data_IF_189260521512
#
_entry.id   IF_189260521512
#
_cell.length_a   1.000
_cell.length_b   1.000
_cell.length_c   1.000
_cell.angle_alpha   90.00
_cell.angle_beta   90.00
_cell.angle_gamma   90.00
#
_symmetry.space_group_name_H-M   'P 1'
#
loop_
_entity.id
_entity.type
_entity.pdbx_description
1 polymer ?
#
# COMPACT_ATOMS: atom_id res chain seq x y z
N UNK A 1 10.40 -30.76 -34.69
CA UNK A 1 11.53 -29.25 -33.96
C UNK A 1 10.17 -28.97 -32.97
N UNK A 2 10.79 -29.15 -31.52
CA UNK A 2 9.51 -29.42 -30.53
C UNK A 2 9.41 -27.48 -30.26
N UNK A 3 8.59 -26.95 -30.26
CA UNK A 3 8.52 -25.67 -30.15
C UNK A 3 8.78 -25.14 -28.71
N UNK A 4 9.73 -24.45 -28.69
CA UNK A 4 10.40 -24.12 -27.23
C UNK A 4 9.56 -22.79 -27.06
N UNK A 5 9.09 -22.77 -25.85
CA UNK A 5 7.89 -22.15 -24.94
C UNK A 5 8.21 -20.61 -24.66
N UNK A 6 9.93 -20.53 -25.01
CA UNK A 6 10.17 -18.99 -24.47
C UNK A 6 11.14 -18.85 -25.74
N UNK A 7 11.42 -17.42 -25.55
CA UNK A 7 12.54 -16.53 -26.51
C UNK A 7 13.56 -16.47 -26.30
N UNK A 8 14.85 -16.79 -26.42
CA UNK A 8 16.19 -15.84 -25.56
C UNK A 8 15.98 -14.85 -25.79
N UNK A 9 16.92 -13.97 -25.11
CA UNK A 9 17.58 -12.58 -25.15
C UNK A 9 18.08 -11.80 -26.94
N UNK A 10 18.75 -12.82 -27.17
CA UNK A 10 18.64 -12.41 -28.71
C UNK A 10 17.46 -12.17 -29.94
N UNK A 11 16.25 -13.57 -29.52
CA UNK A 11 14.99 -13.37 -30.37
C UNK A 11 14.27 -12.07 -29.69
N UNK A 12 14.56 -12.29 -28.63
CA UNK A 12 13.94 -10.74 -27.76
C UNK A 12 14.52 -9.34 -28.48
N UNK A 13 15.71 -9.09 -28.94
CA UNK A 13 16.45 -8.24 -29.42
C UNK A 13 15.95 -8.01 -30.90
N UNK A 14 15.61 -9.23 -31.49
CA UNK A 14 15.73 -9.28 -32.83
C UNK A 14 14.23 -8.62 -33.07
N UNK A 15 13.12 -9.43 -31.82
CA UNK A 15 11.88 -8.52 -31.87
C UNK A 15 11.63 -7.10 -32.17
N UNK A 16 12.54 -6.67 -30.63
CA UNK A 16 12.67 -4.86 -30.44
C UNK A 16 12.88 -4.65 -32.23
N UNK A 17 14.11 -4.66 -32.60
CA UNK A 17 14.57 -4.05 -34.30
C UNK A 17 13.16 -4.67 -34.84
N UNK A 18 12.50 -5.03 -35.12
CA UNK A 18 11.69 -5.59 -36.05
C UNK A 18 10.01 -4.65 -35.63
N UNK A 19 10.33 -4.08 -34.55
CA UNK A 19 8.80 -3.32 -33.97
C UNK A 19 9.59 -1.64 -33.86
N UNK A 20 10.69 -1.42 -34.67
CA UNK A 20 11.10 -0.11 -34.88
C UNK A 20 12.05 0.34 -33.89
N UNK A 21 12.51 -0.13 -32.76
CA UNK A 21 13.54 -0.13 -31.93
C UNK A 21 14.90 -0.61 -31.97
N UNK A 22 15.84 -0.18 -32.58
CA UNK A 22 17.32 0.02 -32.77
C UNK A 22 17.65 -0.71 -31.30
N UNK A 23 18.66 -2.11 -31.25
CA UNK A 23 18.91 -2.68 -30.20
C UNK A 23 20.16 -3.27 -30.57
N UNK A 24 21.42 -3.34 -30.31
CA UNK A 24 22.64 -4.07 -30.84
C UNK A 24 23.30 -4.06 -29.28
N UNK A 25 24.56 -4.78 -30.00
CA UNK A 25 25.72 -4.88 -28.74
C UNK A 25 25.23 -5.63 -27.49
N UNK A 26 26.37 -6.32 -26.96
CA UNK A 26 26.75 -6.79 -25.47
C UNK A 26 26.07 -6.15 -24.29
N UNK A 27 26.24 -4.88 -24.42
CA UNK A 27 26.05 -3.74 -23.67
C UNK A 27 24.56 -3.50 -23.50
N UNK A 28 23.76 -3.39 -23.88
CA UNK A 28 22.33 -3.42 -24.78
C UNK A 28 21.42 -4.49 -24.15
N UNK A 29 22.13 -6.00 -25.08
CA UNK A 29 21.70 -7.24 -24.13
C UNK A 29 21.84 -7.58 -22.90
N UNK A 30 22.49 -6.95 -22.05
CA UNK A 30 22.67 -7.59 -20.82
C UNK A 30 22.01 -6.26 -20.08
N UNK A 31 21.93 -4.99 -20.38
CA UNK A 31 20.52 -4.34 -19.59
C UNK A 31 19.22 -4.80 -20.27
N UNK A 32 18.66 -5.86 -21.46
CA UNK A 32 17.87 -6.70 -21.24
C UNK A 32 17.40 -7.33 -20.40
N UNK A 33 18.60 -8.27 -20.17
CA UNK A 33 18.76 -9.08 -19.34
C UNK A 33 18.33 -8.51 -17.74
N UNK A 34 19.23 -7.46 -17.39
CA UNK A 34 18.89 -7.00 -16.22
C UNK A 34 17.88 -6.24 -15.56
N UNK A 35 16.60 -5.67 -16.87
CA UNK A 35 15.22 -4.90 -16.63
C UNK A 35 14.35 -6.01 -17.19
N UNK A 36 14.48 -7.10 -17.78
CA UNK A 36 13.68 -7.68 -18.14
C UNK A 36 12.85 -7.40 -19.45
N UNK A 37 12.34 -8.35 -20.27
CA UNK A 37 11.27 -8.20 -21.66
C UNK A 37 9.86 -7.18 -21.37
N UNK A 38 9.32 -7.69 -19.97
CA UNK A 38 8.20 -7.50 -19.58
C UNK A 38 7.86 -6.40 -19.05
N UNK A 39 8.67 -6.28 -17.88
CA UNK A 39 9.11 -5.04 -17.00
C UNK A 39 9.57 -3.78 -17.69
N UNK A 40 11.09 -4.20 -18.09
CA UNK A 40 11.62 -2.87 -19.16
C UNK A 40 10.98 -2.59 -20.56
N UNK A 41 10.40 -3.20 -21.36
CA UNK A 41 10.19 -2.88 -22.70
C UNK A 41 8.72 -2.53 -22.95
N UNK A 42 8.09 -3.37 -22.62
CA UNK A 42 6.66 -3.68 -22.23
C UNK A 42 6.14 -2.86 -21.63
N UNK A 43 6.28 -2.52 -19.97
CA UNK A 43 6.47 -1.94 -18.88
C UNK A 43 6.30 -0.15 -19.33
N UNK A 44 7.29 0.14 -19.75
CA UNK A 44 7.64 1.49 -20.14
C UNK A 44 7.48 2.16 -21.53
N UNK A 45 7.01 1.18 -22.86
CA UNK A 45 6.86 1.73 -23.78
C UNK A 45 5.47 2.44 -23.88
N UNK A 46 4.71 2.88 -22.60
CA UNK A 46 3.19 3.29 -22.75
C UNK A 46 3.65 4.97 -21.91
N UNK A 47 2.79 5.59 -22.02
CA UNK A 47 2.27 6.77 -21.12
C UNK A 47 0.96 6.50 -20.59
N UNK A 48 0.64 6.28 -19.24
CA UNK A 48 -0.22 5.97 -18.64
C UNK A 48 -1.43 4.99 -18.66
N UNK A 49 -1.70 4.70 -20.48
CA UNK A 49 -2.48 3.66 -21.00
C UNK A 49 -2.03 2.69 -22.54
N UNK A 50 -2.29 1.39 -22.69
CA UNK A 50 -1.28 1.21 -23.59
C UNK A 50 -2.27 2.34 -25.31
N UNK A 51 -2.48 2.82 -25.16
CA UNK A 51 -3.11 3.35 -26.23
C UNK A 51 -2.29 4.71 -26.74
N UNK A 52 -1.63 5.36 -25.81
CA UNK A 52 -0.23 5.82 -25.66
C UNK A 52 0.91 5.62 -26.05
N UNK A 53 1.36 5.03 -27.38
CA UNK A 53 2.72 4.79 -27.12
C UNK A 53 3.99 5.45 -27.50
N UNK A 54 4.47 5.72 -26.49
CA UNK A 54 5.73 6.65 -26.37
C UNK A 54 6.82 6.48 -27.93
N UNK A 55 7.26 7.62 -28.63
CA UNK A 55 7.95 7.44 -30.06
C UNK A 55 9.35 6.97 -29.86
N UNK A 56 9.66 6.06 -28.95
CA UNK A 56 10.94 5.23 -28.70
C UNK A 56 11.38 4.26 -30.37
N UNK A 57 12.61 4.98 -30.57
CA UNK A 57 13.15 4.81 -31.71
C UNK A 57 14.01 3.79 -31.44
N UNK A 58 14.74 3.61 -30.02
CA UNK A 58 15.86 3.30 -29.90
C UNK A 58 16.04 2.86 -28.36
N UNK A 59 16.05 1.37 -28.08
CA UNK A 59 16.85 1.08 -26.79
C UNK A 59 17.29 2.07 -25.45
N UNK A 60 17.96 2.67 -26.41
CA UNK A 60 18.75 3.63 -25.09
C UNK A 60 17.71 4.94 -24.54
N UNK A 61 16.55 5.35 -24.94
CA UNK A 61 15.54 5.92 -24.81
C UNK A 61 14.67 5.04 -23.53
N UNK A 62 14.27 4.04 -24.25
CA UNK A 62 13.73 2.80 -23.70
C UNK A 62 14.36 2.70 -21.67
N UNK A 63 15.56 2.54 -22.10
CA UNK A 63 16.85 2.60 -21.12
C UNK A 63 16.81 3.63 -19.81
N UNK A 64 16.66 4.81 -20.76
CA UNK A 64 17.41 5.94 -19.91
C UNK A 64 15.79 6.33 -19.65
N UNK A 65 14.30 5.77 -19.64
CA UNK A 65 13.04 5.79 -19.17
C UNK A 65 13.10 5.46 -18.05
N UNK A 66 13.32 3.86 -18.23
CA UNK A 66 13.42 2.71 -16.91
C UNK A 66 14.55 3.42 -15.75
N UNK A 67 15.86 4.02 -16.02
CA UNK A 67 16.53 4.42 -15.21
C UNK A 67 16.26 6.15 -14.79
N UNK A 68 15.55 6.72 -15.15
CA UNK A 68 14.36 7.55 -14.85
C UNK A 68 13.59 7.42 -13.69
N UNK A 69 12.97 6.62 -14.15
CA UNK A 69 12.06 6.01 -12.91
C UNK A 69 12.46 5.29 -11.53
N UNK A 70 13.77 4.69 -11.80
CA UNK A 70 14.22 3.63 -11.44
C UNK A 70 15.05 5.14 -10.19
N UNK A 71 15.53 5.51 -10.72
CA UNK A 71 16.21 6.82 -9.55
C UNK A 71 14.55 7.94 -9.27
N UNK A 72 13.89 8.14 -9.20
CA UNK A 72 12.48 8.66 -9.07
C UNK A 72 11.92 7.62 -7.56
N UNK A 73 11.72 6.31 -7.84
CA UNK A 73 11.24 5.37 -6.71
C UNK A 73 12.65 4.92 -5.65
N UNK A 74 14.05 5.28 -5.89
CA UNK A 74 15.10 5.44 -4.97
C UNK A 74 14.76 7.28 -4.21
N UNK A 75 14.49 7.94 -5.15
CA UNK A 75 14.30 8.86 -4.28
C UNK A 75 13.05 9.22 -2.90
N UNK A 76 11.86 8.49 -3.99
CA UNK A 76 11.00 7.97 -2.97
C UNK A 76 10.92 7.34 -1.79
N UNK A 77 11.55 5.99 -2.03
CA UNK A 77 11.71 4.87 -1.45
C UNK A 77 12.12 5.54 0.74
N UNK A 78 12.71 6.37 0.70
CA UNK A 78 13.43 6.15 2.22
C UNK A 78 11.95 6.92 3.07
N UNK A 79 11.71 8.56 2.42
CA UNK A 79 10.35 9.12 2.52
C UNK A 79 9.07 8.21 2.64
N UNK A 80 8.84 7.51 1.41
CA UNK A 80 7.50 6.52 2.01
C UNK A 80 7.73 5.20 3.29
N UNK A 81 8.87 5.01 3.24
CA UNK A 81 9.05 4.05 4.57
C UNK A 81 8.70 5.19 5.77
N UNK A 82 9.60 6.56 5.51
CA UNK A 82 9.53 7.04 6.79
C UNK A 82 8.07 7.53 7.18
N UNK A 83 7.22 7.59 6.49
CA UNK A 83 5.71 8.17 6.05
C UNK A 83 5.02 6.54 6.83
N UNK A 84 5.22 5.77 6.47
CA UNK A 84 4.69 4.54 6.71
C UNK A 84 4.41 4.15 8.06
N UNK A 85 5.88 4.27 8.28
CA UNK A 85 6.06 4.39 10.40
C UNK A 85 5.88 5.22 11.05
N UNK A 86 5.63 6.44 10.47
CA UNK A 86 5.24 7.88 11.00
C UNK A 86 3.84 7.63 11.08
N UNK A 87 3.26 7.63 9.88
CA UNK A 87 1.31 7.56 10.13
C UNK A 87 0.85 6.21 11.26
N UNK A 88 1.78 4.97 11.27
CA UNK A 88 0.90 3.59 12.26
C UNK A 88 1.80 4.21 13.44
N UNK A 89 2.90 4.71 13.87
CA UNK A 89 3.23 5.10 14.95
C UNK A 89 2.10 6.34 15.78
N UNK A 90 1.87 7.48 15.35
CA UNK A 90 1.18 8.65 15.38
C UNK A 90 0.05 7.71 15.72
N UNK A 91 -0.36 7.20 15.17
CA UNK A 91 -2.31 6.25 15.23
C UNK A 91 -2.15 5.54 16.14
N UNK A 92 -1.05 4.65 16.17
CA UNK A 92 -1.59 3.83 17.40
C UNK A 92 -1.00 4.62 18.68
N UNK A 93 -0.42 5.40 18.94
CA UNK A 93 0.06 5.92 20.31
C UNK A 93 -1.29 7.08 20.32
N UNK A 94 -1.98 7.81 19.64
CA UNK A 94 -2.99 8.29 19.89
C UNK A 94 -3.83 7.42 20.28
N UNK A 95 -4.26 6.20 19.59
CA UNK A 95 -5.47 5.19 20.56
C UNK A 95 -5.19 5.01 21.42
N UNK A 96 -4.19 4.39 21.72
CA UNK A 96 -3.58 3.90 22.95
C UNK A 96 -4.15 5.27 24.15
N UNK A 97 -3.54 5.93 24.06
CA UNK A 97 -3.70 6.81 25.00
C UNK A 97 -5.34 7.02 24.93
N UNK A 98 -5.75 7.23 23.97
CA UNK A 98 -7.54 7.60 23.99
C UNK A 98 -8.43 6.44 24.72
N UNK A 99 -7.68 5.12 24.71
CA UNK A 99 -8.49 4.16 25.06
C UNK A 99 -7.91 3.40 26.09
N UNK A 100 -6.77 4.14 26.89
CA UNK A 100 -5.68 4.16 27.94
C UNK A 100 -5.60 2.24 28.40
N UNK A 101 -5.17 1.65 27.24
CA UNK A 101 -5.20 0.87 27.39
C UNK A 101 -3.83 0.10 26.01
N UNK A 102 -3.95 -1.30 26.11
CA UNK A 102 -2.77 -1.91 25.03
C UNK A 102 -4.22 -3.00 24.78
N UNK A 103 -4.84 -3.37 24.94
CA UNK A 103 -5.88 -4.72 24.78
C UNK A 103 -6.76 -4.59 23.34
N UNK A 104 -6.41 -5.53 22.44
CA UNK A 104 -6.90 -5.29 21.40
C UNK A 104 -8.51 -5.09 21.31
N UNK A 105 -9.43 -5.86 22.35
CA UNK A 105 -10.67 -5.60 22.87
C UNK A 105 -11.03 -4.28 23.30
N UNK A 106 -10.32 -3.18 24.15
CA UNK A 106 -10.66 -2.20 24.27
C UNK A 106 -10.56 -0.76 22.99
N UNK A 107 -9.83 -1.41 22.00
CA UNK A 107 -9.98 -0.84 21.24
C UNK A 107 -11.17 -1.29 20.07
N UNK A 108 -11.66 -2.42 20.04
CA UNK A 108 -12.59 -2.77 19.15
C UNK A 108 -14.13 -2.13 20.17
N UNK A 109 -13.69 -1.78 21.76
CA UNK A 109 -15.26 -1.36 21.74
C UNK A 109 -14.89 -0.11 21.85
N UNK A 110 -13.99 0.61 22.42
CA UNK A 110 -13.67 2.59 22.47
C UNK A 110 -13.14 3.39 21.19
N UNK A 111 -12.55 2.39 20.24
CA UNK A 111 -12.41 3.28 19.26
C UNK A 111 -12.84 2.87 17.66
N UNK A 112 -13.20 1.77 17.36
CA UNK A 112 -13.84 1.43 16.58
C UNK A 112 -15.53 1.43 16.54
N UNK A 113 -16.03 2.22 15.38
CA UNK A 113 -17.32 2.42 15.33
C UNK A 113 -18.05 1.11 15.03
N UNK A 114 -19.53 0.48 15.71
CA UNK A 114 -19.89 -0.18 15.55
C UNK A 114 -21.26 0.07 16.15
N UNK A 115 -22.60 -0.77 15.45
CA UNK A 115 -23.98 -1.26 15.87
C UNK A 115 -24.24 -0.20 17.57
N UNK A 116 -23.20 -0.46 18.59
CA UNK A 116 -23.92 0.24 19.99
C UNK A 116 -22.93 1.68 20.01
N UNK A 117 -22.10 1.87 19.35
CA UNK A 117 -21.73 3.21 19.86
C UNK A 117 -21.78 4.02 18.49
N UNK A 118 -22.39 4.18 17.79
CA UNK A 118 -23.01 4.54 16.97
C UNK A 118 -23.60 6.09 17.70
N UNK A 119 -23.33 7.40 16.42
CA UNK A 119 -24.04 8.74 17.37
C UNK A 119 -25.53 8.50 17.14
N UNK A 120 -26.37 9.27 18.05
CA UNK A 120 -27.31 9.14 18.25
C UNK A 120 -28.18 9.85 16.56
N UNK A 121 -29.16 9.26 16.65
CA UNK A 121 -29.75 10.14 15.02
C UNK A 121 -29.35 8.73 13.94
N UNK A 122 -28.20 8.29 14.26
CA UNK A 122 -27.46 7.21 12.84
C UNK A 122 -29.02 6.42 12.49
N UNK A 123 -28.84 6.28 11.23
CA UNK A 123 -29.92 5.07 10.49
C UNK A 123 -29.32 3.71 10.91
N UNK A 124 -30.53 2.91 11.05
CA UNK A 124 -30.19 1.25 11.38
C UNK A 124 -29.32 0.73 10.34
N UNK A 125 -29.48 1.20 8.90
CA UNK A 125 -28.32 0.53 8.02
C UNK A 125 -26.87 0.60 8.08
N UNK A 126 -26.84 1.81 8.63
CA UNK A 126 -25.45 2.74 8.95
C UNK A 126 -24.98 2.04 10.18
N UNK A 127 -25.48 1.74 11.26
CA UNK A 127 -25.34 1.39 12.04
C UNK A 127 -24.93 0.11 11.95
N UNK A 128 -25.70 -0.96 10.97
CA UNK A 128 -25.47 -2.25 10.64
C UNK A 128 -23.91 -2.37 9.80
N UNK A 129 -23.97 -1.34 9.18
CA UNK A 129 -22.70 -1.51 8.15
C UNK A 129 -21.66 -1.43 9.28
N UNK A 130 -21.51 -0.35 10.30
CA UNK A 130 -20.65 0.32 11.12
C UNK A 130 -20.03 -1.31 12.06
N UNK A 131 -21.26 -2.25 12.23
CA UNK A 131 -21.04 -3.56 12.99
C UNK A 131 -20.52 -4.40 11.64
N UNK A 132 -20.71 -3.96 10.98
CA UNK A 132 -20.31 -5.07 9.50
C UNK A 132 -18.33 -5.24 9.61
N UNK A 133 -18.23 -3.97 9.47
CA UNK A 133 -17.35 -3.31 9.05
C UNK A 133 -16.06 -3.59 10.48
N UNK A 134 -16.63 -3.56 11.55
CA UNK A 134 -15.96 -3.93 12.75
C UNK A 134 -15.58 -5.40 12.61
N UNK A 135 -16.68 -6.28 12.39
CA UNK A 135 -16.35 -7.89 12.27
C UNK A 135 -15.73 -8.16 11.34
N UNK A 136 -15.20 -7.36 10.23
CA UNK A 136 -14.67 -8.00 8.99
C UNK A 136 -13.21 -7.43 9.41
N UNK A 137 -13.24 -6.05 10.12
CA UNK A 137 -11.42 -5.68 11.33
C UNK A 137 -11.23 -6.58 11.61
N UNK A 138 -12.32 -7.20 12.69
CA UNK A 138 -11.34 -8.17 13.46
C UNK A 138 -11.07 -9.76 12.68
N UNK A 139 -11.68 -10.05 11.46
CA UNK A 139 -11.24 -11.17 11.06
C UNK A 139 -10.02 -11.12 10.21
N UNK A 140 -9.71 -9.90 9.65
CA UNK A 140 -8.67 -9.39 9.06
C UNK A 140 -7.63 -9.20 10.13
N UNK A 141 -7.27 -8.73 10.91
CA UNK A 141 -6.49 -8.46 11.94
C UNK A 141 -5.77 -9.77 12.69
N UNK A 142 -6.68 -11.36 12.62
CA UNK A 142 -6.92 -12.41 12.96
C UNK A 142 -5.99 -12.66 12.13
N UNK A 143 -6.16 -12.97 10.25
CA UNK A 143 -5.61 -13.58 9.51
C UNK A 143 -4.38 -12.99 9.68
N UNK A 144 -3.80 -11.40 9.97
CA UNK A 144 -2.54 -10.92 10.01
C UNK A 144 -1.74 -12.01 10.83
N UNK A 145 -2.29 -12.14 12.29
CA UNK A 145 -1.49 -12.37 12.98
C UNK A 145 -1.40 -14.09 13.09
N UNK A 146 -2.14 -14.59 12.31
CA UNK A 146 -2.11 -15.94 11.91
C UNK A 146 -0.98 -16.21 10.44
N UNK A 147 -1.28 -15.88 9.90
CA UNK A 147 0.06 -15.37 9.11
C UNK A 147 1.46 -14.57 9.64
N UNK A 148 1.74 -14.13 10.51
CA UNK A 148 2.70 -13.83 11.38
C UNK A 148 3.26 -14.87 12.01
N UNK A 149 2.51 -15.38 12.54
CA UNK A 149 2.71 -16.82 13.23
C UNK A 149 3.38 -17.81 12.50
N UNK A 150 2.28 -18.11 11.49
CA UNK A 150 3.27 -19.18 10.29
C UNK A 150 4.47 -18.78 10.17
N UNK A 151 4.75 -17.46 9.98
CA UNK A 151 6.11 -17.06 9.17
C UNK A 151 7.10 -16.98 10.10
N UNK A 152 6.99 -17.57 11.52
CA UNK A 152 7.56 -17.48 12.84
C UNK A 152 8.10 -15.74 12.84
N UNK A 153 7.31 -14.93 12.77
CA UNK A 153 7.41 -13.43 13.25
C UNK A 153 7.70 -13.76 14.53
N UNK A 154 8.92 -13.09 15.44
CA UNK A 154 9.41 -13.43 16.47
C UNK A 154 8.59 -12.55 17.73
N UNK A 155 8.22 -11.33 17.25
CA UNK A 155 7.30 -10.84 18.16
C UNK A 155 5.60 -11.26 18.17
N UNK A 156 5.05 -11.91 17.30
CA UNK A 156 3.84 -12.69 17.44
C UNK A 156 4.11 -14.40 18.24
N UNK A 157 5.10 -14.48 18.02
CA UNK A 157 5.35 -16.24 18.28
C UNK A 157 6.20 -16.02 19.46
N UNK A 158 6.61 -15.00 20.27
CA UNK A 158 6.57 -14.72 21.36
C UNK A 158 5.38 -14.47 22.61
N UNK A 159 4.01 -14.13 22.27
CA UNK A 159 3.28 -13.88 22.56
C UNK A 159 2.34 -15.10 22.82
N UNK A 160 2.22 -16.09 21.70
CA UNK A 160 1.22 -17.45 21.54
C UNK A 160 2.50 -18.34 22.46
N UNK A 161 3.63 -18.35 21.96
CA UNK A 161 4.58 -19.96 23.00
C UNK A 161 4.71 -19.38 24.25
N UNK A 162 4.81 -18.39 24.71
CA UNK A 162 4.92 -18.23 26.46
C UNK A 162 3.54 -17.80 26.76
N UNK A 163 3.56 -19.02 27.96
CA UNK A 163 1.86 -19.17 29.06
C UNK A 163 1.93 -17.97 29.65
N UNK A 164 2.87 -16.90 30.11
CA UNK A 164 2.52 -15.54 30.45
C UNK A 164 2.04 -14.62 30.06
N UNK A 165 1.77 -14.77 28.94
CA UNK A 165 0.73 -13.68 27.89
C UNK A 165 -0.17 -14.36 27.32
N UNK A 166 -1.73 -13.27 27.48
CA UNK A 166 -2.96 -13.83 27.52
C UNK A 166 -3.09 -13.64 25.79
N UNK A 167 -2.63 -12.87 26.03
CA UNK A 167 -3.11 -11.76 23.81
C UNK A 167 -1.96 -10.85 23.29
N UNK A 168 -1.87 -10.63 22.31
CA UNK A 168 -1.25 -10.04 21.63
C UNK A 168 -1.64 -8.42 21.13
N UNK A 169 -0.74 -7.64 21.86
CA UNK A 169 -0.96 -6.18 22.34
C UNK A 169 -1.04 -5.25 21.41
N UNK A 170 -1.78 -4.28 21.14
CA UNK A 170 -2.23 -3.62 19.69
C UNK A 170 -1.05 -3.04 19.19
N UNK A 171 0.01 -3.02 19.74
CA UNK A 171 1.15 -2.28 19.53
C UNK A 171 1.85 -3.41 18.58
N UNK A 172 2.08 -4.58 19.01
CA UNK A 172 2.36 -5.80 18.05
C UNK A 172 1.54 -5.96 16.85
N UNK A 173 0.08 -5.76 16.84
CA UNK A 173 -0.70 -5.79 15.45
C UNK A 173 -0.11 -5.07 14.58
N UNK A 174 -0.27 -3.71 15.21
CA UNK A 174 0.16 -2.53 14.54
C UNK A 174 1.57 -3.12 13.54
N UNK A 175 2.90 -3.53 13.98
CA UNK A 175 3.47 -3.54 13.61
C UNK A 175 3.81 -4.85 12.33
N UNK A 176 3.07 -5.36 12.18
CA UNK A 176 2.56 -6.95 11.26
C UNK A 176 1.50 -6.51 10.12
N UNK A 177 0.63 -5.42 10.58
CA UNK A 177 -0.58 -4.59 9.27
C UNK A 177 0.35 -4.31 8.34
N UNK A 178 -0.32 -4.44 7.31
CA UNK A 178 0.08 -4.47 6.00
C UNK A 178 -0.13 -2.57 6.12
N UNK A 179 0.03 -1.16 4.80
CA UNK A 179 -0.49 -0.38 4.80
C UNK A 179 -2.53 -0.77 4.17
N UNK A 180 -2.37 -1.66 3.77
CA UNK A 180 -3.50 -1.41 3.44
C UNK A 180 -4.61 -2.27 4.65
N UNK A 181 -4.20 -2.92 5.25
CA UNK A 181 -4.79 -3.09 6.54
C UNK A 181 -5.28 -2.18 7.41
N UNK A 182 -4.02 -1.40 7.75
CA UNK A 182 -3.69 -0.05 8.63
C UNK A 182 -4.94 0.90 7.75
N UNK A 183 -5.00 1.19 6.64
CA UNK A 183 -5.91 2.08 5.92
C UNK A 183 -7.52 1.62 6.48
N UNK A 184 -7.58 0.40 6.41
CA UNK A 184 -9.02 -0.43 6.76
C UNK A 184 -9.44 0.13 8.17
N UNK A 185 -8.25 -0.62 9.47
CA UNK A 185 -8.26 -0.16 10.50
C UNK A 185 -8.72 1.36 10.69
N UNK A 186 -8.01 1.92 10.14
CA UNK A 186 -8.59 3.48 10.17
C UNK A 186 -9.80 3.72 10.02
N UNK A 187 -10.38 3.74 8.58
CA UNK A 187 -11.45 3.72 8.14
C UNK A 187 -12.74 3.52 8.77
N UNK A 188 -12.16 2.15 10.14
CA UNK A 188 -13.41 1.77 10.78
C UNK A 188 -13.12 2.38 12.64
N UNK A 189 -12.41 3.73 12.42
CA UNK A 189 -12.68 4.39 13.97
C UNK A 189 -13.76 4.84 13.68
N UNK A 190 -14.24 5.76 14.81
CA UNK A 190 -15.05 6.52 15.17
C UNK A 190 -14.36 8.00 14.59
N UNK A 191 -15.71 8.87 15.04
CA UNK A 191 -15.64 10.18 13.90
C UNK A 191 -14.53 10.78 14.95
N UNK A 192 -14.87 10.89 16.10
CA UNK A 192 -13.83 11.47 17.07
C UNK A 192 -12.15 10.86 16.92
N UNK A 193 -12.29 9.50 16.58
CA UNK A 193 -10.84 9.19 16.57
C UNK A 193 -10.34 9.32 15.53
N UNK A 194 -10.82 9.12 14.82
CA UNK A 194 -10.47 9.84 13.35
C UNK A 194 -10.35 11.25 13.32
N UNK A 195 -10.54 12.48 13.92
CA UNK A 195 -10.65 13.35 14.70
C UNK A 195 -9.29 13.48 15.42
N UNK A 196 -9.02 13.16 16.48
CA UNK A 196 -7.91 12.80 17.13
C UNK A 196 -6.96 12.47 16.89
N UNK A 197 -6.82 11.05 15.78
CA UNK A 197 -5.54 10.93 14.86
C UNK A 197 -5.10 12.22 13.85
N UNK A 198 -5.99 12.73 12.91
CA UNK A 198 -5.70 13.66 12.02
C UNK A 198 -5.15 14.78 12.34
N UNK A 199 -5.73 15.27 13.57
CA UNK A 199 -4.96 16.18 14.65
C UNK A 199 -3.19 16.14 14.53
N UNK A 200 -3.23 15.14 15.49
CA UNK A 200 -1.74 14.19 15.84
C UNK A 200 -0.86 14.57 14.67
N UNK A 201 -1.11 14.02 13.41
CA UNK A 201 -0.69 13.64 11.70
C UNK A 201 -0.79 15.15 11.64
N UNK A 202 -1.40 16.29 11.81
CA UNK A 202 -1.48 17.50 11.45
C UNK A 202 -1.93 17.45 9.88
N UNK A 203 -3.10 16.76 9.54
CA UNK A 203 -4.33 17.06 8.56
C UNK A 203 -5.15 17.99 8.87
N UNK A 204 -5.22 18.82 7.55
CA UNK A 204 -6.32 19.97 7.70
C UNK A 204 -7.67 19.72 7.99
N UNK A 205 -8.09 19.87 8.87
CA UNK A 205 -10.23 19.81 9.00
C UNK A 205 -10.86 20.25 8.60
N UNK A 206 -10.82 21.04 8.09
CA UNK A 206 -11.71 22.31 7.49
C UNK A 206 -12.59 21.92 6.60
N UNK A 207 -12.00 20.88 5.75
CA UNK A 207 -12.72 20.43 4.51
C UNK A 207 -13.18 19.01 4.32
N UNK A 208 -13.00 18.44 6.09
CA UNK A 208 -12.94 16.81 6.16
C UNK A 208 -13.81 16.62 6.88
N UNK A 209 -15.43 16.85 6.37
CA UNK A 209 -16.34 16.88 7.49
C UNK A 209 -16.61 15.29 8.12
N UNK A 210 -16.55 14.20 7.25
CA UNK A 210 -16.42 13.01 7.81
C UNK A 210 -15.09 12.08 8.17
N UNK A 211 -14.31 13.25 8.66
CA UNK A 211 -12.92 12.58 8.88
C UNK A 211 -12.43 11.71 8.36
N UNK A 212 -12.26 11.71 6.53
CA UNK A 212 -12.16 10.38 6.05
C UNK A 212 -10.62 10.65 5.49
N UNK A 213 -10.47 12.07 5.37
CA UNK A 213 -8.79 12.46 4.78
C UNK A 213 -7.70 11.05 5.52
N UNK A 214 -8.16 11.29 6.44
CA UNK A 214 -7.00 10.12 7.00
C UNK A 214 -6.71 9.08 6.52
N UNK A 215 -7.49 7.64 6.58
CA UNK A 215 -7.65 6.17 5.63
C UNK A 215 -7.73 7.06 4.15
N UNK A 216 -8.30 7.66 3.66
CA UNK A 216 -8.15 8.43 2.26
C UNK A 216 -6.55 8.39 1.81
N UNK A 217 -5.52 9.22 2.60
CA UNK A 217 -4.68 9.04 1.98
C UNK A 217 -3.66 8.51 2.60
N UNK A 218 -3.99 7.31 3.19
CA UNK A 218 -3.09 6.13 3.74
C UNK A 218 -3.39 5.02 1.84
N UNK A 219 -4.82 5.58 1.56
CA UNK A 219 -4.94 4.45 0.41
C UNK A 219 -3.77 4.85 -0.84
N UNK A 220 -4.32 6.50 -0.76
CA UNK A 220 -2.93 6.93 -1.81
C UNK A 220 -1.98 6.72 -2.03
N UNK A 221 -1.49 6.39 -0.73
CA UNK A 221 -0.15 6.64 -0.72
C UNK A 221 0.38 4.71 -0.59
N UNK A 222 -0.34 3.99 -0.08
CA UNK A 222 -0.42 2.59 -0.13
C UNK A 222 0.01 2.81 -1.93
N UNK A 223 -0.55 2.52 -2.29
CA UNK A 223 -0.55 2.47 -4.14
C UNK A 223 0.82 2.64 -4.33
N UNK A 224 1.65 4.04 -4.32
CA UNK A 224 2.87 4.59 -4.46
C UNK A 224 3.64 3.89 -4.09
N UNK A 225 3.60 3.35 -2.69
CA UNK A 225 4.47 2.60 -1.51
C UNK A 225 4.55 1.17 -2.39
N UNK A 226 3.46 0.58 -2.94
CA UNK A 226 3.79 -1.02 -3.93
C UNK A 226 4.23 -0.66 -5.03
N UNK A 227 4.15 -0.14 -5.70
CA UNK A 227 4.87 0.53 -6.82
C UNK A 227 6.46 1.10 -6.73
N UNK A 228 6.84 1.55 -5.53
CA UNK A 228 7.81 1.38 -5.36
C UNK A 228 8.59 0.28 -4.68
N UNK A 229 7.99 -0.61 -4.02
CA UNK A 229 8.39 -1.84 -3.33
C UNK A 229 8.37 -3.34 -4.76
N UNK A 230 7.39 -3.38 -5.77
CA UNK A 230 6.93 -4.39 -6.46
C UNK A 230 7.63 -4.04 -7.95
N UNK A 231 8.09 -2.82 -8.05
CA UNK A 231 8.58 -2.81 -9.63
C UNK A 231 7.70 -2.45 -10.33
N UNK A 232 6.47 -1.63 -10.47
CA UNK A 232 5.72 -1.32 -10.54
C UNK A 232 6.13 0.34 -11.40
N UNK A 233 6.12 1.08 -12.83
CA UNK A 233 5.66 2.22 -13.00
C UNK A 233 5.51 3.13 -12.32
N UNK A 234 6.71 4.15 -11.79
CA UNK A 234 6.11 5.30 -10.79
C UNK A 234 5.85 6.58 -11.91
N UNK A 235 6.86 7.00 -12.99
CA UNK A 235 6.72 8.20 -13.12
C UNK A 235 5.49 9.10 -14.10
N UNK A 236 4.44 7.95 -14.14
CA UNK A 236 3.18 8.23 -15.46
C UNK A 236 2.45 8.17 -14.37
N UNK A 237 2.13 7.65 -12.96
CA UNK A 237 1.32 7.72 -11.90
C UNK A 237 0.27 6.39 -12.63
N UNK A 238 0.63 5.59 -12.93
CA UNK A 238 0.01 4.51 -13.49
C UNK A 238 -1.19 3.47 -12.39
N UNK A 239 0.00 3.50 -11.29
CA UNK A 239 -0.25 2.58 -10.27
C UNK A 239 -1.29 2.82 -9.60
N UNK A 240 -1.97 4.39 -9.74
CA UNK A 240 -2.89 4.80 -8.82
C UNK A 240 -4.97 4.08 -9.04
N UNK A 241 -4.76 3.57 -8.04
CA UNK A 241 -6.40 3.08 -8.27
C UNK A 241 -7.25 3.75 -7.25
N UNK A 242 -7.48 4.31 -6.33
CA UNK A 242 -7.87 5.18 -5.40
C UNK A 242 -8.23 6.43 -6.65
N UNK A 243 -9.43 6.75 -6.48
CA UNK A 243 -10.28 7.79 -6.72
C UNK A 243 -10.25 9.12 -6.13
N UNK A 244 -9.83 10.40 -6.39
CA UNK A 244 -9.31 11.37 -5.12
C UNK A 244 -10.69 12.19 -4.68
N UNK A 245 -10.76 12.30 -3.13
CA UNK A 245 -12.62 12.98 -3.05
C UNK A 245 -12.04 14.31 -3.52
N UNK A 246 -13.11 15.40 -3.47
CA UNK A 246 -13.44 16.77 -4.05
C UNK A 246 -12.05 17.54 -2.93
N UNK A 247 -12.21 17.33 -1.51
CA UNK A 247 -10.96 17.81 -0.65
C UNK A 247 -9.43 17.38 -0.95
N UNK A 248 -9.50 16.08 -1.62
CA UNK A 248 -7.95 15.91 -1.69
C UNK A 248 -7.10 16.38 -3.19
N UNK A 249 -8.23 16.84 -3.86
CA UNK A 249 -7.75 17.88 -5.21
C UNK A 249 -7.42 19.50 -4.59
#
# INVERSE_FOLDING_TARGET
>A
MAKTDYKSTDALMRHLRNNGISISGTSQKQQLINTGYFHGYKGYRFFVSSSNRLPFTSYNEINATIQYDTKLKSLLYGKMMFIETALKNIALNTIMTEIDSSSVYDMYDKAISSYKNAPAGTREDIKKKYQNNKLNLQGSIQNAIAAAYRKENPKITHFYNNVNYNEVPIWAIFEILTMGDFGYLLSCLTIDMREKVSRSIGINLSSDTYRELLYKYVYALKDLRNAIAHNDVVYDTRFKKMDPSRPMK
#
